data_IF_453170751327
#
_entry.id   IF_453170751327
#
_cell.length_a   1.000
_cell.length_b   1.000
_cell.length_c   1.000
_cell.angle_alpha   90.00
_cell.angle_beta   90.00
_cell.angle_gamma   90.00
#
_symmetry.space_group_name_H-M   'P 1'
#
loop_
_entity.id
_entity.type
_entity.pdbx_description
1 polymer ?
#
# COMPACT_ATOMS: atom_id res chain seq x y z
N UNK A 1 23.19 36.57 9.41
CA UNK A 1 22.03 37.51 9.80
C UNK A 1 21.54 37.40 8.73
N UNK A 2 20.22 37.11 8.62
CA UNK A 2 18.97 37.48 7.37
C UNK A 2 18.47 38.85 7.92
N UNK A 3 18.53 39.46 6.53
CA UNK A 3 18.10 41.12 6.65
C UNK A 3 16.65 41.72 7.10
N UNK A 4 15.92 40.52 7.47
CA UNK A 4 14.67 41.01 8.10
C UNK A 4 15.15 40.67 9.89
N UNK A 5 16.02 40.27 10.46
CA UNK A 5 16.09 40.05 11.94
C UNK A 5 15.27 38.88 12.30
N UNK A 6 14.44 37.56 11.23
CA UNK A 6 13.66 36.89 11.40
C UNK A 6 14.90 35.74 11.26
N UNK A 7 15.23 35.05 12.29
CA UNK A 7 15.62 33.23 11.82
C UNK A 7 14.34 32.26 11.99
N UNK A 8 14.06 32.23 10.60
CA UNK A 8 12.65 31.37 10.48
C UNK A 8 13.47 30.06 11.29
N UNK A 9 13.18 29.24 12.14
CA UNK A 9 14.07 27.59 12.72
C UNK A 9 12.63 26.68 12.50
N UNK A 10 12.78 25.92 11.55
CA UNK A 10 11.58 24.73 11.72
C UNK A 10 12.36 23.89 13.11
N UNK A 11 12.09 23.32 13.92
CA UNK A 11 12.01 22.88 15.17
C UNK A 11 12.65 21.59 15.07
N UNK A 12 13.76 21.47 14.03
CA UNK A 12 14.35 20.31 13.77
C UNK A 12 15.60 20.78 13.77
N UNK A 13 16.89 20.06 14.78
CA UNK A 13 18.39 20.44 14.19
C UNK A 13 18.73 19.60 13.09
N UNK A 14 20.16 19.74 12.42
CA UNK A 14 20.26 19.05 11.29
C UNK A 14 20.75 17.38 12.10
N UNK A 15 20.81 17.04 13.36
CA UNK A 15 20.69 16.19 13.87
C UNK A 15 19.69 15.26 14.01
N UNK A 16 18.11 15.77 14.11
CA UNK A 16 16.94 15.28 13.89
C UNK A 16 16.94 14.65 12.28
N UNK A 17 17.23 15.22 11.36
CA UNK A 17 17.17 15.08 9.64
C UNK A 17 18.20 13.61 9.49
N UNK A 18 18.91 13.91 9.83
CA UNK A 18 20.00 12.37 10.18
C UNK A 18 19.67 11.38 10.82
N UNK A 19 18.97 11.54 11.63
CA UNK A 19 18.28 10.72 12.35
C UNK A 19 16.96 9.87 11.72
N UNK A 20 16.23 11.11 11.01
CA UNK A 20 14.79 10.45 10.29
C UNK A 20 15.54 9.90 9.23
N UNK A 21 16.70 10.32 8.30
CA UNK A 21 17.22 9.67 7.24
C UNK A 21 17.84 8.29 7.51
N UNK A 22 18.08 7.89 8.40
CA UNK A 22 18.18 6.70 8.76
C UNK A 22 17.46 5.58 9.73
N UNK A 23 16.92 6.33 9.84
CA UNK A 23 15.16 5.20 10.09
C UNK A 23 15.11 5.06 9.04
N UNK A 24 13.93 5.87 8.23
CA UNK A 24 13.92 5.93 6.44
C UNK A 24 14.81 5.12 5.89
N UNK A 25 15.81 4.70 5.73
CA UNK A 25 17.00 3.87 4.94
C UNK A 25 16.81 2.56 5.88
N UNK A 26 16.10 2.41 7.34
CA UNK A 26 16.45 0.77 7.60
C UNK A 26 15.01 0.57 7.26
N UNK A 27 14.15 1.52 7.62
CA UNK A 27 12.63 0.44 8.27
C UNK A 27 11.96 0.96 6.96
N UNK A 28 12.19 2.03 5.94
CA UNK A 28 11.01 2.26 4.72
C UNK A 28 10.15 3.37 5.62
N UNK A 29 9.82 4.02 4.10
CA UNK A 29 8.56 4.85 4.40
C UNK A 29 7.11 4.65 5.16
N UNK A 30 6.95 3.52 4.18
CA UNK A 30 5.80 2.50 4.46
C UNK A 30 5.48 2.41 5.96
N UNK A 31 6.91 1.93 6.62
CA UNK A 31 6.62 1.03 8.10
C UNK A 31 6.07 2.94 8.63
N UNK A 32 6.71 3.97 8.52
CA UNK A 32 6.93 5.34 9.57
C UNK A 32 5.56 5.47 8.98
N UNK A 33 5.09 5.64 7.86
CA UNK A 33 3.68 5.71 7.50
C UNK A 33 2.47 5.17 8.22
N UNK A 34 2.82 4.18 8.72
CA UNK A 34 1.84 2.76 8.73
C UNK A 34 1.96 3.38 10.87
N UNK A 35 2.95 3.73 11.19
CA UNK A 35 3.39 4.04 12.70
C UNK A 35 2.23 5.53 12.91
N UNK A 36 2.39 6.01 11.88
CA UNK A 36 2.24 7.91 11.85
C UNK A 36 0.51 7.85 12.21
N UNK A 37 0.13 6.75 11.12
CA UNK A 37 -1.50 6.42 11.02
C UNK A 37 -1.93 5.66 12.46
N UNK A 38 -0.98 4.92 13.16
CA UNK A 38 -2.28 4.55 13.97
C UNK A 38 -1.66 5.43 15.81
N UNK A 39 -0.76 6.61 15.14
CA UNK A 39 0.03 7.53 16.60
C UNK A 39 -1.39 8.21 16.49
N UNK A 40 -1.87 8.42 18.54
CA UNK A 40 -3.19 9.19 18.86
C UNK A 40 -2.45 10.43 19.45
N UNK A 41 -2.98 11.38 18.27
CA UNK A 41 -2.45 12.82 19.18
C UNK A 41 -3.53 13.69 19.64
N UNK A 42 -3.53 14.74 20.98
CA UNK A 42 -4.72 15.51 20.94
C UNK A 42 -4.00 16.66 20.04
N UNK A 43 -3.51 16.98 19.55
CA UNK A 43 -2.61 18.36 18.62
C UNK A 43 -2.28 17.82 17.41
N UNK A 44 -2.38 18.73 15.91
CA UNK A 44 -1.80 18.13 14.82
C UNK A 44 -0.86 18.48 14.83
N UNK A 45 0.34 17.41 14.98
CA UNK A 45 1.80 16.92 14.61
C UNK A 45 2.71 17.70 13.15
N UNK A 46 3.26 18.42 13.46
CA UNK A 46 4.02 19.63 12.48
C UNK A 46 5.51 19.11 12.24
N UNK A 47 6.12 18.30 13.17
CA UNK A 47 7.39 18.18 13.05
C UNK A 47 7.38 16.48 13.03
N UNK A 48 8.58 15.80 12.18
CA UNK A 48 8.50 14.46 12.25
C UNK A 48 9.44 13.78 13.66
N UNK A 49 9.89 15.14 14.57
CA UNK A 49 10.80 14.75 15.95
C UNK A 49 10.07 14.52 17.04
N UNK A 50 8.42 14.66 16.39
CA UNK A 50 7.80 13.82 17.15
C UNK A 50 7.41 12.41 17.26
N UNK A 51 7.41 11.89 15.77
CA UNK A 51 7.36 10.27 15.87
C UNK A 51 9.27 9.94 16.21
N UNK A 52 9.95 10.73 16.34
CA UNK A 52 11.31 10.18 16.37
C UNK A 52 11.42 9.69 17.86
N UNK A 53 10.87 10.44 18.45
CA UNK A 53 10.52 10.59 20.05
C UNK A 53 9.38 9.30 20.61
N UNK A 54 8.04 9.10 19.63
CA UNK A 54 7.35 8.14 19.93
C UNK A 54 7.76 7.18 19.48
N UNK A 55 8.82 6.66 18.98
CA UNK A 55 9.00 4.86 18.90
C UNK A 55 9.75 4.72 17.28
N UNK A 56 10.42 6.04 16.70
CA UNK A 56 10.69 5.67 14.71
C UNK A 56 11.66 4.89 14.89
N UNK A 57 12.12 5.13 16.27
CA UNK A 57 13.99 4.16 16.35
C UNK A 57 14.09 3.05 16.51
N UNK A 58 12.94 2.42 16.86
CA UNK A 58 12.32 1.14 17.10
C UNK A 58 11.59 0.27 16.22
N UNK A 59 11.40 1.27 14.65
CA UNK A 59 10.57 0.30 13.81
C UNK A 59 11.39 -0.78 13.52
N UNK A 60 10.57 -1.83 12.87
CA UNK A 60 11.47 -2.91 12.43
C UNK A 60 12.15 -2.59 10.84
N UNK A 61 13.27 -3.30 11.09
CA UNK A 61 13.67 -2.84 9.49
C UNK A 61 12.72 -3.46 8.43
N UNK A 62 12.87 -2.95 6.97
CA UNK A 62 12.45 -3.06 6.09
C UNK A 62 12.38 -4.47 5.34
N UNK A 63 11.62 -5.26 6.15
CA UNK A 63 11.57 -6.92 5.34
C UNK A 63 12.19 -7.00 4.11
N UNK A 64 13.45 -7.08 3.51
CA UNK A 64 14.01 -7.70 2.20
C UNK A 64 13.63 -8.44 2.01
N UNK A 65 12.71 -9.04 2.73
CA UNK A 65 11.99 -10.89 2.25
C UNK A 65 10.93 -10.26 0.73
N UNK A 66 11.15 -11.25 -0.21
CA UNK A 66 10.75 -10.92 -1.28
C UNK A 66 9.19 -11.20 -0.87
N UNK A 67 8.34 -10.43 -0.75
CA UNK A 67 6.91 -10.68 -1.10
C UNK A 67 6.68 -11.98 -1.48
N UNK A 68 6.58 -13.00 -0.79
CA UNK A 68 6.09 -14.29 -1.06
C UNK A 68 5.01 -13.70 -2.23
N UNK A 69 5.30 -14.62 -3.46
CA UNK A 69 3.45 -13.99 -3.98
C UNK A 69 2.79 -14.78 -3.30
N UNK A 70 2.21 -14.57 -2.95
CA UNK A 70 0.15 -15.40 -2.22
C UNK A 70 0.14 -16.46 -3.57
N UNK A 71 0.78 -17.70 -3.37
CA UNK A 71 0.17 -18.59 -4.09
C UNK A 71 -0.77 -18.54 -5.34
N UNK A 72 0.19 -18.28 -6.60
CA UNK A 72 -0.59 -17.75 -7.66
C UNK A 72 -1.20 -19.43 -7.95
N UNK A 73 -2.77 -19.62 -7.28
CA UNK A 73 -3.31 -20.46 -7.56
C UNK A 73 -2.88 -21.01 -9.25
N UNK A 74 -2.49 -21.89 -9.77
CA UNK A 74 -2.26 -22.18 -11.08
C UNK A 74 -3.14 -22.32 -11.25
N UNK A 75 -3.80 -21.07 -12.25
CA UNK A 75 -5.26 -20.85 -13.11
C UNK A 75 -5.22 -21.92 -14.09
N UNK A 76 -6.28 -22.62 -14.33
CA UNK A 76 -6.32 -24.01 -15.92
C UNK A 76 -6.18 -22.67 -16.94
N UNK A 77 -5.56 -23.04 -17.77
CA UNK A 77 -5.46 -22.26 -19.33
C UNK A 77 -6.43 -21.86 -19.83
N UNK A 78 -7.75 -22.71 -19.70
CA UNK A 78 -9.22 -22.05 -20.00
C UNK A 78 -10.18 -23.30 -20.03
N UNK A 79 -11.01 -22.86 -19.56
CA UNK A 79 -12.03 -24.34 -18.89
C UNK A 79 -12.87 -24.25 -19.65
N UNK A 80 -13.16 -24.35 -21.18
CA UNK A 80 -13.68 -24.80 -22.00
C UNK A 80 -15.30 -24.75 -21.79
N UNK A 81 -15.80 -23.64 -21.02
CA UNK A 81 -16.80 -23.56 -20.79
C UNK A 81 -17.80 -22.39 -22.43
N UNK A 82 -18.82 -22.92 -22.88
CA UNK A 82 -19.36 -22.47 -23.74
C UNK A 82 -19.64 -20.48 -24.05
N UNK A 83 -19.64 -20.26 -22.43
CA UNK A 83 -20.09 -18.98 -22.73
C UNK A 83 -18.96 -18.42 -22.02
N UNK A 84 -17.35 -19.13 -21.96
CA UNK A 84 -16.38 -18.15 -21.95
C UNK A 84 -15.42 -18.43 -23.05
N UNK A 85 -14.98 -17.21 -23.16
CA UNK A 85 -14.01 -16.55 -24.36
C UNK A 85 -12.91 -17.53 -23.88
N UNK A 86 -12.14 -18.09 -25.00
CA UNK A 86 -10.70 -18.73 -24.88
C UNK A 86 -9.51 -17.82 -24.63
N UNK A 87 -9.43 -16.97 -25.47
CA UNK A 87 -8.56 -15.65 -25.29
C UNK A 87 -8.61 -14.79 -24.27
N UNK A 88 -10.14 -14.36 -23.90
CA UNK A 88 -10.17 -12.27 -23.19
C UNK A 88 -10.46 -13.64 -21.49
N UNK A 89 -10.50 -14.99 -21.76
CA UNK A 89 -11.59 -15.33 -20.20
C UNK A 89 -12.38 -15.14 -19.65
N UNK A 90 -13.19 -13.91 -20.47
CA UNK A 90 -14.26 -13.42 -19.84
C UNK A 90 -16.21 -14.08 -20.35
N UNK A 91 -16.83 -13.98 -19.93
CA UNK A 91 -18.35 -14.31 -20.34
C UNK A 91 -19.24 -13.00 -20.38
N UNK A 92 -19.65 -13.62 -21.41
CA UNK A 92 -21.22 -12.36 -21.74
C UNK A 92 -22.33 -12.70 -20.89
N UNK A 93 -22.77 -11.67 -19.65
CA UNK A 93 -23.83 -12.63 -18.92
C UNK A 93 -24.55 -11.16 -18.92
N UNK A 94 -26.36 -11.51 -19.39
CA UNK A 94 -26.87 -10.43 -19.30
C UNK A 94 -27.95 -10.28 -17.51
N UNK A 95 -27.84 -9.00 -17.19
CA UNK A 95 -27.99 -8.52 -16.08
C UNK A 95 -29.81 -8.21 -15.59
N UNK A 96 -30.05 -7.46 -14.42
CA UNK A 96 -31.68 -8.16 -14.51
C UNK A 96 -32.77 -6.78 -15.15
N UNK A 97 -31.44 -5.64 -15.93
CA UNK A 97 -32.25 -4.57 -16.74
C UNK A 97 -31.85 -5.08 -18.14
N UNK A 98 -31.71 -6.43 -19.00
CA UNK A 98 -31.01 -7.11 -20.16
C UNK A 98 -30.26 -6.23 -20.58
N UNK A 99 -29.39 -5.81 -20.11
CA UNK A 99 -28.02 -5.67 -20.19
C UNK A 99 -26.66 -6.54 -20.41
N UNK A 100 -26.59 -6.63 -21.59
CA UNK A 100 -25.10 -7.24 -21.65
C UNK A 100 -23.95 -7.29 -21.03
N UNK A 101 -23.33 -7.76 -20.56
CA UNK A 101 -21.72 -7.50 -19.63
C UNK A 101 -20.93 -8.23 -19.38
N UNK A 102 -19.75 -7.91 -20.06
CA UNK A 102 -19.01 -8.85 -19.94
C UNK A 102 -18.16 -9.05 -18.61
N UNK A 103 -17.93 -10.17 -18.11
CA UNK A 103 -17.16 -10.17 -16.86
C UNK A 103 -16.50 -11.18 -16.46
N UNK A 104 -15.46 -11.09 -15.43
CA UNK A 104 -14.54 -12.34 -15.24
C UNK A 104 -14.53 -13.50 -15.45
N UNK A 105 -14.38 -14.21 -16.27
CA UNK A 105 -14.85 -16.28 -16.30
C UNK A 105 -14.47 -16.71 -14.38
N UNK A 106 -15.32 -17.29 -13.92
CA UNK A 106 -15.38 -17.36 -12.64
C UNK A 106 -14.16 -18.67 -12.39
N UNK A 107 -14.12 -19.69 -13.06
CA UNK A 107 -13.75 -20.79 -13.35
C UNK A 107 -11.64 -20.48 -13.71
N UNK A 108 -12.02 -19.81 -14.69
CA UNK A 108 -10.55 -20.04 -15.31
C UNK A 108 -9.92 -17.98 -15.68
N UNK A 109 -10.57 -16.94 -15.02
CA UNK A 109 -10.43 -15.59 -15.43
C UNK A 109 -8.84 -15.49 -14.30
N UNK A 110 -7.90 -14.67 -14.55
CA UNK A 110 -6.61 -14.58 -13.76
C UNK A 110 -7.01 -13.09 -12.59
N UNK A 111 -8.09 -12.44 -13.07
CA UNK A 111 -8.60 -11.75 -11.82
C UNK A 111 -10.03 -11.88 -11.64
N UNK A 112 -10.99 -13.18 -11.17
CA UNK A 112 -11.81 -13.38 -10.38
C UNK A 112 -11.75 -13.08 -9.50
N UNK A 113 -13.16 -12.53 -8.41
CA UNK A 113 -12.88 -12.38 -7.66
C UNK A 113 -13.78 -13.81 -6.71
N UNK A 114 -13.03 -14.42 -5.81
CA UNK A 114 -13.22 -15.25 -5.30
C UNK A 114 -14.38 -15.13 -4.55
N UNK A 115 -15.90 -15.18 -4.95
CA UNK A 115 -17.23 -14.66 -4.33
C UNK A 115 -16.94 -16.37 -3.20
N UNK A 116 -16.65 -16.58 -2.30
CA UNK A 116 -16.56 -17.03 -1.39
C UNK A 116 -17.66 -16.93 -0.69
N UNK A 117 -18.95 -18.13 -1.20
CA UNK A 117 -19.79 -18.30 -0.46
C UNK A 117 -19.46 -19.75 0.47
#
# INVERSE_FOLDING_TARGET
>A
MTDAGLVVSWSMTAEDWQSIARVQRRAGVDQMVKFARGAKSRTPIRFATFYLRAGWTGLPPMSTAPAQPKHLRVLPDWCEDPDCDEITRMRQVEDDNDLRALIPCPACHPSRKDTAA
#
